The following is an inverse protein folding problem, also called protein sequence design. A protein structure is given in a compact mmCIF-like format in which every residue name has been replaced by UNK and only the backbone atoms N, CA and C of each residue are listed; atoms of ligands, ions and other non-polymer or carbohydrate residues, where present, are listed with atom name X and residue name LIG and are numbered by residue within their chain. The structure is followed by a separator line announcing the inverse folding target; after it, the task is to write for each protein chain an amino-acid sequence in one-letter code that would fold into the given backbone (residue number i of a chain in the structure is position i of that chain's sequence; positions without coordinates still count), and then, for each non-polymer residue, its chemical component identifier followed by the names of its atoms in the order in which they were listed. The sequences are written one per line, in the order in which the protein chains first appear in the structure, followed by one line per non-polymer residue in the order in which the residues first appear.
data_IF_964064354789
#
_entry.id   IF_964064354789
#
_cell.length_a   1.000
_cell.length_b   1.000
_cell.length_c   1.000
_cell.angle_alpha   90.00
_cell.angle_beta   90.00
_cell.angle_gamma   90.00
#
_symmetry.space_group_name_H-M   'P 1'
#
loop_
_entity.id
_entity.type
_entity.pdbx_description
1 polymer ?
#
# COMPACT_ATOMS: atom_id res chain seq x y z
N UNK A 1 0.64 -6.57 -4.05
CA UNK A 1 -0.42 -6.19 -3.76
C UNK A 1 -0.34 -6.74 -2.56
N UNK A 2 -0.16 -5.80 -1.25
CA UNK A 2 -0.01 -6.48 0.32
C UNK A 2 -1.75 -6.19 0.88
N UNK A 3 -2.12 -6.80 1.58
CA UNK A 3 -3.45 -7.25 2.22
C UNK A 3 -3.19 -6.73 4.18
N UNK A 4 -3.30 -5.67 4.58
CA UNK A 4 -3.28 -5.64 6.48
C UNK A 4 -4.36 -5.42 6.85
N UNK A 5 -4.92 -5.91 7.57
CA UNK A 5 -5.82 -5.73 8.48
C UNK A 5 -5.34 -4.87 10.01
N UNK A 6 -6.26 -3.60 10.24
CA UNK A 6 -5.96 -2.95 11.35
C UNK A 6 -7.24 -2.76 12.42
N UNK A 7 -6.85 -3.66 13.50
CA UNK A 7 -8.01 -3.32 14.36
C UNK A 7 -7.95 -2.00 14.79
N UNK A 8 -9.12 -1.42 15.37
CA UNK A 8 -9.53 -0.06 16.11
C UNK A 8 -8.42 0.11 17.27
N UNK A 9 -7.48 1.26 17.06
CA UNK A 9 -6.54 1.77 17.83
C UNK A 9 -5.23 1.04 17.45
N UNK A 10 -5.02 0.33 16.52
CA UNK A 10 -3.84 -0.07 16.30
C UNK A 10 -2.41 0.35 16.29
N UNK A 11 -2.95 1.53 15.46
CA UNK A 11 -1.86 2.77 15.47
C UNK A 11 -2.18 3.63 16.05
N UNK A 12 -1.38 4.69 16.62
CA UNK A 12 -1.42 5.87 17.35
C UNK A 12 -2.15 6.90 16.59
N UNK A 13 -3.17 7.42 16.51
CA UNK A 13 -4.09 8.00 16.26
C UNK A 13 -5.24 7.61 15.08
N UNK A 14 -4.93 6.68 14.97
CA UNK A 14 -6.17 5.34 14.23
C UNK A 14 -7.10 4.92 14.86
N UNK A 15 -8.32 5.63 14.73
CA UNK A 15 -9.30 4.82 15.80
C UNK A 15 -10.45 4.29 15.42
N UNK A 16 -10.28 3.99 13.98
CA UNK A 16 -11.09 3.30 13.26
C UNK A 16 -10.46 2.06 12.95
N UNK A 17 -10.87 1.11 12.31
CA UNK A 17 -10.88 -0.29 12.29
C UNK A 17 -10.72 -0.18 10.61
N UNK A 18 -9.53 -0.30 9.78
CA UNK A 18 -9.18 -0.06 8.52
C UNK A 18 -8.39 -1.67 7.56
N UNK A 19 -8.79 -1.89 6.83
CA UNK A 19 -8.37 -2.57 5.58
C UNK A 19 -7.48 -1.69 4.68
N UNK A 20 -5.69 -2.19 5.00
CA UNK A 20 -5.14 -1.24 4.27
C UNK A 20 -4.80 -2.25 2.52
N UNK A 21 -5.10 -1.59 1.60
CA UNK A 21 -4.30 -2.55 0.69
C UNK A 21 -2.81 -1.38 -0.29
N UNK A 22 -2.04 -2.61 -0.86
CA UNK A 22 -0.98 -1.00 -1.03
C UNK A 22 -0.15 -2.29 -2.06
N UNK A 23 0.65 -1.73 -2.71
CA UNK A 23 1.45 -2.05 -3.75
C UNK A 23 2.96 -1.22 -3.75
N UNK A 24 3.96 -2.68 -3.62
CA UNK A 24 5.27 -2.30 -3.77
C UNK A 24 5.60 -2.10 -5.77
N UNK A 25 6.05 -0.97 -5.76
CA UNK A 25 6.33 -0.45 -7.25
C UNK A 25 8.13 -0.46 -7.86
N UNK A 26 8.78 -0.85 -6.73
CA UNK A 26 10.44 -1.06 -6.67
C UNK A 26 11.07 -1.44 -5.50
N UNK A 27 11.91 -2.00 -6.08
CA UNK A 27 13.04 -2.76 -4.85
C UNK A 27 13.16 -1.62 -3.72
N UNK A 28 13.27 -2.53 -2.55
CA UNK A 28 13.62 -1.56 -1.00
C UNK A 28 12.61 -1.55 -0.07
N UNK A 29 11.34 -1.56 -1.04
CA UNK A 29 10.02 -2.15 0.15
C UNK A 29 10.30 -2.89 0.95
N UNK A 30 10.28 -2.76 2.07
CA UNK A 30 9.47 -2.83 3.21
C UNK A 30 8.38 -2.85 4.05
N UNK A 31 7.99 -3.87 4.70
CA UNK A 31 6.31 -4.28 5.72
C UNK A 31 7.21 -4.20 7.01
N UNK A 32 7.67 -2.66 7.08
CA UNK A 32 8.43 -2.14 8.30
C UNK A 32 8.17 -0.96 8.57
N UNK A 33 6.96 -0.82 9.66
CA UNK A 33 6.60 0.35 9.97
C UNK A 33 6.76 0.81 11.24
N UNK A 34 5.71 1.76 11.94
CA UNK A 34 5.69 2.02 13.38
C UNK A 34 5.42 0.82 14.01
N UNK A 35 4.72 -0.07 13.99
CA UNK A 35 4.64 -1.21 14.61
C UNK A 35 5.69 -2.74 14.37
N UNK A 36 6.92 -1.77 13.67
CA UNK A 36 7.68 -3.21 13.63
C UNK A 36 7.72 -3.88 12.25
N UNK A 37 8.35 -4.97 12.54
CA UNK A 37 8.04 -6.12 11.35
C UNK A 37 6.46 -6.47 11.28
N UNK A 38 5.28 -6.50 10.54
CA UNK A 38 4.37 -6.85 10.27
C UNK A 38 3.95 -7.64 9.18
N UNK A 39 3.67 -9.11 9.63
CA UNK A 39 2.89 -9.73 8.94
C UNK A 39 1.87 -9.19 7.86
N UNK A 40 2.01 -9.46 6.56
CA UNK A 40 0.78 -8.99 5.68
C UNK A 40 0.61 -9.93 4.36
N UNK A 41 -0.62 -10.25 4.18
CA UNK A 41 -0.89 -11.00 2.92
C UNK A 41 -0.42 -10.44 1.63
N UNK A 42 0.20 -11.30 0.98
CA UNK A 42 0.34 -10.75 -0.17
C UNK A 42 -0.68 -11.65 -1.36
N UNK A 43 -1.31 -10.88 -1.81
CA UNK A 43 -2.63 -11.54 -2.85
C UNK A 43 -2.84 -11.13 -4.02
N UNK A 44 -1.65 -11.07 -5.12
CA UNK A 44 -1.52 -10.43 -6.25
C UNK A 44 -0.42 -9.77 -6.22
N UNK A 45 -0.10 -9.96 -7.52
CA UNK A 45 0.84 -9.50 -8.49
C UNK A 45 0.93 -8.15 -9.51
N UNK A 46 1.33 -7.31 -9.97
CA UNK A 46 0.75 -6.37 -11.33
C UNK A 46 1.73 -7.00 -12.53
N UNK A 47 1.47 -7.25 -13.14
CA UNK A 47 1.47 -8.14 -14.87
C UNK A 47 1.89 -7.02 -15.96
N UNK A 48 1.13 -5.61 -15.58
CA UNK A 48 1.20 -5.02 -17.07
C UNK A 48 1.68 -3.76 -16.54
N UNK A 49 1.99 -2.77 -16.82
CA UNK A 49 2.17 -1.29 -16.82
C UNK A 49 3.01 -1.14 -15.48
N UNK A 50 3.98 -1.56 -14.95
CA UNK A 50 4.66 -1.54 -13.61
C UNK A 50 5.25 -0.19 -13.84
N UNK A 51 6.20 0.18 -14.67
CA UNK A 51 6.77 1.10 -15.14
C UNK A 51 5.64 2.60 -15.30
N UNK A 52 5.16 2.79 -15.63
CA UNK A 52 4.02 3.77 -15.58
C UNK A 52 3.41 4.09 -14.39
N UNK A 53 3.34 2.85 -13.81
CA UNK A 53 2.56 2.89 -11.94
C UNK A 53 3.34 3.59 -11.05
N UNK A 54 5.15 2.74 -11.47
CA UNK A 54 5.81 3.31 -10.73
C UNK A 54 6.33 4.98 -10.69
N UNK A 55 6.05 5.46 -12.05
CA UNK A 55 6.06 6.82 -12.22
C UNK A 55 5.05 7.68 -11.37
N UNK A 56 3.40 7.30 -11.57
CA UNK A 56 2.65 8.06 -11.12
C UNK A 56 2.93 7.83 -9.59
N UNK A 57 3.75 6.70 -9.02
CA UNK A 57 3.36 6.85 -7.43
C UNK A 57 4.73 7.60 -6.73
N UNK A 58 5.87 7.65 -7.91
CA UNK A 58 6.51 8.70 -7.55
C UNK A 58 6.37 10.28 -7.64
N UNK A 59 5.58 10.49 -8.24
CA UNK A 59 4.58 11.69 -8.79
C UNK A 59 4.27 12.45 -6.83
N UNK A 60 3.17 11.56 -6.30
CA UNK A 60 2.31 11.48 -5.23
C UNK A 60 3.19 12.43 -4.14
N UNK A 61 4.78 11.55 -4.47
CA UNK A 61 5.72 12.47 -2.71
C UNK A 61 5.73 14.41 -3.06
N UNK A 62 5.69 14.76 -4.85
CA UNK A 62 5.38 15.52 -4.48
C UNK A 62 4.08 16.53 -4.62
N UNK A 63 2.94 15.37 -5.03
CA UNK A 63 1.79 16.34 -5.23
C UNK A 63 0.78 15.75 -4.72
N UNK A 64 1.30 15.35 -3.56
CA UNK A 64 0.28 14.55 -2.80
C UNK A 64 -0.91 13.39 -3.12
N UNK A 65 -2.01 13.07 -2.90
CA UNK A 65 -2.60 12.28 -3.17
C UNK A 65 -3.42 11.97 -4.11
N UNK A 66 -3.55 11.34 -4.93
CA UNK A 66 -4.59 10.81 -6.30
C UNK A 66 -5.61 9.75 -5.88
N UNK A 67 -6.37 9.73 -6.60
CA UNK A 67 -7.79 8.87 -6.87
C UNK A 67 -7.09 7.15 -7.42
N UNK A 68 -7.31 6.16 -6.65
CA UNK A 68 -6.88 5.11 -7.24
C UNK A 68 -7.98 4.10 -7.34
N UNK A 69 -8.19 3.62 -9.07
CA UNK A 69 -9.19 2.91 -9.09
C UNK A 69 -8.70 1.09 -9.10
N UNK A 70 -9.67 0.08 -8.59
CA UNK A 70 -9.41 -1.44 -8.58
C UNK A 70 -10.52 -1.93 -8.97
N UNK A 71 -10.61 -2.77 -9.57
CA UNK A 71 -11.80 -3.28 -10.94
C UNK A 71 -11.13 -4.59 -10.96
N UNK A 72 -12.10 -5.63 -11.16
CA UNK A 72 -11.98 -7.15 -11.88
C UNK A 72 -11.69 -6.95 -13.30
N UNK A 73 -10.28 -7.66 -13.83
CA UNK A 73 -9.82 -7.68 -15.41
C UNK A 73 -11.21 -8.06 -16.30
#
# INVERSE_FOLDING_TARGET
CLWFYQPQNHMYGLTDELWEIGMFYAPGGRIFGPLGWSPCTIFGRMTENLDGFAVACADLRISGARTLEIGRA
#
